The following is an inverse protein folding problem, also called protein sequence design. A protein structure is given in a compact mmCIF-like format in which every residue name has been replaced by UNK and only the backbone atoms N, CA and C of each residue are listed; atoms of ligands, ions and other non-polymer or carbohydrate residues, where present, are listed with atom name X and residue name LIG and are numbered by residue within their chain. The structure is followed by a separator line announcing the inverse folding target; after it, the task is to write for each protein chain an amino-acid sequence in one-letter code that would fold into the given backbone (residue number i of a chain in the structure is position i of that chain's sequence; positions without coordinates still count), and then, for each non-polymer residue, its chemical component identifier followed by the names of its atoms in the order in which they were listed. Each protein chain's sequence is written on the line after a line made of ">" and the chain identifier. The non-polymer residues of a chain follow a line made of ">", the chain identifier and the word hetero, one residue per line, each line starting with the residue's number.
data_IF_822171838535
#
_entry.id   IF_822171838535
#
_cell.length_a   1.000
_cell.length_b   1.000
_cell.length_c   1.000
_cell.angle_alpha   90.00
_cell.angle_beta   90.00
_cell.angle_gamma   90.00
#
_symmetry.space_group_name_H-M   'P 1'
#
loop_
_entity.id
_entity.type
_entity.pdbx_description
1 polymer ?
#
# COMPACT_ATOMS: atom_id res chain seq x y z
N UNK A 1 0.94 19.32 -0.51
CA UNK A 1 0.43 18.15 0.62
C UNK A 1 0.95 17.55 0.60
N UNK A 2 1.49 16.45 1.34
CA UNK A 2 1.60 15.21 1.44
C UNK A 2 0.55 14.03 1.87
N UNK A 3 0.84 13.04 1.03
CA UNK A 3 0.10 11.77 0.91
C UNK A 3 0.49 10.49 1.15
N UNK A 4 0.43 9.32 1.30
CA UNK A 4 0.54 8.02 1.15
C UNK A 4 -0.28 7.51 0.85
N UNK A 5 0.15 6.66 -0.48
CA UNK A 5 -0.66 5.72 -1.32
C UNK A 5 -0.22 4.24 -0.93
N UNK A 6 -1.44 3.47 -0.43
CA UNK A 6 -1.76 1.83 0.03
C UNK A 6 -1.86 1.43 -1.41
N UNK A 7 -1.17 0.65 -1.80
CA UNK A 7 -1.51 -0.39 -2.78
C UNK A 7 -2.17 -1.75 -2.73
N UNK A 8 -3.36 -2.03 -2.66
CA UNK A 8 -3.85 -3.45 -2.49
C UNK A 8 -4.32 -4.45 -3.67
N UNK A 9 -3.64 -5.25 -3.38
CA UNK A 9 -4.02 -6.54 -4.40
C UNK A 9 -5.39 -7.53 -4.25
N UNK A 10 -6.33 -8.35 -4.55
CA UNK A 10 -6.96 -9.20 -3.91
C UNK A 10 -6.09 -10.37 -3.75
N UNK A 11 -6.24 -11.20 -2.50
CA UNK A 11 -5.94 -11.89 -1.84
C UNK A 11 -5.76 -13.20 -2.73
N UNK A 12 -4.14 -13.84 -2.96
CA UNK A 12 -3.70 -15.01 -3.60
C UNK A 12 -3.49 -14.58 -4.97
N UNK A 13 -3.80 -12.88 -5.25
CA UNK A 13 -3.64 -12.85 -6.70
C UNK A 13 -2.11 -13.38 -6.82
N UNK A 14 -1.27 -13.52 -8.47
CA UNK A 14 -0.39 -13.78 -8.36
C UNK A 14 0.29 -12.63 -8.38
N UNK A 15 2.12 -12.14 -8.25
CA UNK A 15 3.35 -11.38 -8.01
C UNK A 15 3.08 -11.05 -9.35
N UNK A 16 3.12 -9.49 -9.46
CA UNK A 16 2.94 -9.07 -11.24
C UNK A 16 4.12 -8.06 -11.11
N UNK A 17 4.86 -7.66 -12.02
CA UNK A 17 6.33 -7.09 -12.62
C UNK A 17 5.92 -5.03 -11.93
N UNK A 18 6.50 -5.02 -10.85
CA UNK A 18 6.45 -3.46 -10.92
C UNK A 18 6.88 -2.39 -12.00
N UNK A 19 6.21 -2.98 -13.05
CA UNK A 19 6.98 -1.76 -13.96
C UNK A 19 5.71 -0.95 -14.55
N UNK A 20 5.47 -0.16 -13.26
CA UNK A 20 4.55 0.99 -13.70
C UNK A 20 5.55 2.36 -13.31
N UNK A 21 5.29 3.28 -14.69
CA UNK A 21 5.55 4.79 -15.08
C UNK A 21 5.36 5.22 -13.94
N UNK A 22 6.98 5.65 -13.42
CA UNK A 22 6.98 6.43 -12.34
C UNK A 22 6.31 8.08 -12.08
N UNK A 23 5.46 8.58 -11.95
CA UNK A 23 4.91 9.87 -12.11
C UNK A 23 5.97 10.87 -11.35
N UNK A 24 6.69 11.61 -11.47
CA UNK A 24 7.79 12.23 -10.83
C UNK A 24 7.24 13.13 -9.43
N UNK A 25 6.41 12.89 -9.03
CA UNK A 25 5.30 13.10 -7.71
C UNK A 25 5.75 12.18 -6.77
N UNK A 26 6.06 11.28 -7.04
CA UNK A 26 6.75 9.88 -5.91
C UNK A 26 8.22 10.45 -5.19
N UNK A 27 7.82 10.65 -3.65
CA UNK A 27 8.83 11.19 -3.15
C UNK A 27 9.58 9.77 -2.49
N UNK A 28 8.77 8.58 -2.46
CA UNK A 28 9.29 7.15 -1.76
C UNK A 28 8.21 6.08 -2.11
N UNK A 29 9.32 4.88 -2.24
CA UNK A 29 7.95 3.76 -2.93
C UNK A 29 8.62 2.54 -2.16
N UNK A 30 7.98 1.43 -1.78
CA UNK A 30 8.60 0.19 -1.59
C UNK A 30 7.50 -0.66 -2.23
N UNK A 31 7.83 -1.97 -2.51
CA UNK A 31 7.23 -2.71 -2.86
C UNK A 31 6.97 -4.03 -1.88
N UNK A 32 6.30 -4.47 -1.21
CA UNK A 32 6.32 -5.82 -0.12
C UNK A 32 6.13 -6.89 -0.40
N UNK A 33 6.88 -8.17 0.15
CA UNK A 33 6.84 -9.63 0.22
C UNK A 33 5.65 -9.88 -0.02
N UNK A 34 5.48 -11.69 -0.27
CA UNK A 34 3.76 -11.65 -0.23
C UNK A 34 3.56 -11.53 1.44
N UNK A 35 2.53 -11.49 1.73
CA UNK A 35 1.47 -11.67 2.66
C UNK A 35 1.53 -12.37 3.79
N UNK A 36 2.42 -13.69 3.23
CA UNK A 36 2.60 -15.15 3.65
C UNK A 36 3.74 -14.86 4.42
N UNK A 37 4.71 -13.63 4.19
CA UNK A 37 6.36 -13.57 4.63
C UNK A 37 6.20 -12.60 5.71
N UNK A 38 4.91 -12.07 6.10
CA UNK A 38 4.89 -10.58 7.36
C UNK A 38 4.35 -11.91 8.47
N UNK A 39 5.21 -11.09 9.52
CA UNK A 39 5.12 -10.86 10.81
C UNK A 39 4.00 -10.32 11.13
N UNK A 40 3.01 -10.23 12.01
CA UNK A 40 2.53 -9.70 12.84
C UNK A 40 2.87 -9.23 14.27
N UNK A 41 3.04 -8.41 15.33
CA UNK A 41 3.83 -8.04 16.32
C UNK A 41 2.26 -7.01 17.25
N UNK A 42 2.27 -7.84 18.32
CA UNK A 42 0.82 -7.25 19.34
C UNK A 42 1.77 -6.85 20.99
N UNK A 43 1.74 -6.10 21.53
CA UNK A 43 2.22 -5.68 23.04
C UNK A 43 0.80 -5.96 23.44
N UNK A 44 0.71 -6.47 24.89
CA UNK A 44 -0.76 -6.82 25.40
C UNK A 44 -0.22 -7.14 26.93
N UNK A 45 -0.55 -6.22 27.64
CA UNK A 45 -0.32 -6.19 29.77
C UNK A 45 1.41 -6.68 29.63
N UNK A 46 2.14 -5.71 28.66
CA UNK A 46 3.25 -5.87 28.73
C UNK A 46 4.03 -7.21 28.06
N UNK A 47 3.62 -8.14 27.13
CA UNK A 47 3.99 -9.25 26.52
C UNK A 47 4.33 -9.14 25.41
N UNK A 48 4.82 -9.52 24.69
CA UNK A 48 5.53 -9.67 22.66
C UNK A 48 4.54 -10.84 22.12
N UNK A 49 3.61 -10.65 21.80
CA UNK A 49 2.75 -11.44 20.60
C UNK A 49 3.05 -11.40 19.01
N UNK A 50 3.40 -12.39 18.76
CA UNK A 50 3.51 -12.62 17.45
C UNK A 50 2.40 -13.33 16.44
N UNK A 51 2.33 -12.88 15.64
CA UNK A 51 1.21 -13.83 14.72
C UNK A 51 1.97 -13.78 13.02
N UNK A 52 1.51 -14.72 12.83
CA UNK A 52 1.99 -15.23 11.43
C UNK A 52 1.31 -14.61 10.38
N UNK A 53 1.55 -13.82 9.32
CA UNK A 53 0.78 -13.29 8.30
C UNK A 53 0.47 -11.58 8.38
N UNK A 54 -0.07 -10.59 7.89
CA UNK A 54 -0.50 -9.63 7.73
C UNK A 54 -1.38 -9.36 8.56
N UNK A 55 -1.61 -7.70 9.13
CA UNK A 55 -2.10 -7.27 9.76
C UNK A 55 -3.60 -7.64 10.04
N UNK A 56 -4.34 -7.23 8.51
CA UNK A 56 -5.76 -7.74 8.35
C UNK A 56 -5.70 -8.80 6.85
N UNK A 57 -6.60 -9.63 7.56
CA UNK A 57 -7.18 -10.85 6.72
C UNK A 57 -8.44 -10.46 6.17
N UNK A 58 -8.51 -9.51 4.83
CA UNK A 58 -9.73 -9.26 4.57
C UNK A 58 -9.79 -9.17 2.69
N UNK A 59 -9.36 -9.89 1.95
CA UNK A 59 -9.61 -10.52 0.68
C UNK A 59 -8.74 -10.18 -0.20
N UNK A 60 -8.18 -8.80 0.57
CA UNK A 60 -7.18 -8.00 -0.39
C UNK A 60 -5.78 -7.74 0.48
N UNK A 61 -4.76 -8.16 0.31
CA UNK A 61 -3.17 -7.92 0.49
C UNK A 61 -2.94 -6.74 0.15
N UNK A 62 -1.91 -5.75 0.97
CA UNK A 62 -0.91 -4.74 0.91
C UNK A 62 0.17 -5.00 0.04
N UNK A 63 0.54 -4.45 -0.76
CA UNK A 63 1.50 -4.84 -2.14
C UNK A 63 2.00 -3.89 -2.05
N UNK A 64 1.79 -2.63 -1.80
CA UNK A 64 3.50 -1.91 -2.05
C UNK A 64 2.50 -0.28 -1.27
N UNK A 65 3.48 0.38 -0.93
CA UNK A 65 3.09 2.06 -0.17
C UNK A 65 4.24 2.72 -1.03
N UNK A 66 3.60 3.55 -1.30
CA UNK A 66 4.23 5.12 -2.34
C UNK A 66 3.86 6.91 -1.11
N UNK A 67 4.88 7.68 -1.13
CA UNK A 67 4.40 8.85 -0.77
C UNK A 67 4.66 9.79 -1.92
N UNK A 68 3.60 10.70 -2.13
CA UNK A 68 3.67 11.73 -3.11
C UNK A 68 3.40 12.90 -2.50
N UNK A 69 4.06 14.21 -3.48
CA UNK A 69 3.81 15.29 -2.57
C UNK A 69 3.04 16.08 -4.44
N UNK A 70 1.61 16.47 -3.61
CA UNK A 70 0.73 17.28 -4.53
C UNK A 70 -0.30 18.26 -4.23
N UNK A 71 -0.51 18.74 -5.01
CA UNK A 71 -1.07 20.11 -4.44
C UNK A 71 -2.57 19.90 -3.42
N UNK A 72 -3.19 19.16 -4.01
CA UNK A 72 -4.25 18.64 -2.97
C UNK A 72 -5.05 17.30 -3.65
N UNK A 73 -6.21 17.27 -2.33
CA UNK A 73 -6.76 15.75 -2.50
C UNK A 73 -7.14 14.72 -4.14
N UNK A 74 -7.18 16.22 -5.30
CA UNK A 74 -7.88 15.40 -6.23
C UNK A 74 -6.62 15.41 -7.32
N UNK A 75 -5.54 16.02 -7.32
CA UNK A 75 -4.47 15.62 -7.76
C UNK A 75 -4.14 14.31 -7.29
N UNK A 76 -3.79 14.28 -5.78
CA UNK A 76 -3.75 12.62 -5.23
C UNK A 76 -4.33 11.17 -5.92
N UNK A 77 -5.78 11.64 -6.06
CA UNK A 77 -6.69 11.14 -6.18
C UNK A 77 -6.23 10.66 -7.82
N UNK A 78 -6.51 11.45 -8.95
CA UNK A 78 -5.83 11.25 -10.18
C UNK A 78 -5.15 10.17 -10.36
N UNK A 79 -3.74 10.55 -9.64
CA UNK A 79 -2.60 9.77 -9.58
C UNK A 79 -3.11 8.44 -9.13
N UNK A 80 -3.45 8.01 -7.93
CA UNK A 80 -3.87 6.18 -7.55
C UNK A 80 -4.88 6.16 -8.74
N UNK A 81 -5.91 6.53 -9.09
CA UNK A 81 -7.03 5.92 -10.01
C UNK A 81 -5.85 5.91 -11.55
N UNK A 82 -4.81 6.15 -11.90
CA UNK A 82 -4.23 6.04 -12.73
C UNK A 82 -2.94 4.72 -12.42
N UNK A 83 -3.31 4.19 -11.41
CA UNK A 83 -2.34 3.05 -11.17
C UNK A 83 -2.71 1.56 -11.57
N UNK A 84 -1.85 1.11 -12.09
CA UNK A 84 -2.19 -0.42 -12.96
C UNK A 84 -3.19 -1.08 -12.11
N UNK A 85 -2.55 -1.52 -10.36
CA UNK A 85 -3.44 -1.99 -9.59
C UNK A 85 -4.32 -1.53 -9.36
N UNK A 86 -5.23 -0.05 -9.76
CA UNK A 86 -6.52 0.14 -9.44
C UNK A 86 -7.50 -0.06 -10.48
N UNK A 87 -6.34 -0.40 -11.77
CA UNK A 87 -7.14 -0.73 -12.83
C UNK A 87 -7.59 -2.21 -12.53
N UNK A 88 -6.65 -3.22 -12.48
CA UNK A 88 -6.74 -4.93 -12.62
C UNK A 88 -7.31 -5.41 -11.12
N UNK A 89 -8.41 -4.64 -10.40
CA UNK A 89 -9.19 -5.16 -9.45
C UNK A 89 -8.72 -5.43 -8.99
N UNK A 90 -7.89 -4.51 -8.15
CA UNK A 90 -7.11 -4.13 -7.21
C UNK A 90 -7.48 -2.86 -6.13
N UNK A 91 -6.81 -1.84 -5.38
CA UNK A 91 -7.13 -1.05 -5.07
C UNK A 91 -6.23 0.19 -4.83
N UNK A 92 -6.23 1.43 -4.43
CA UNK A 92 -5.09 2.44 -3.60
C UNK A 92 -6.35 3.28 -3.16
N UNK A 93 -5.53 3.03 -1.90
CA UNK A 93 -6.01 4.31 -0.74
C UNK A 93 -5.07 5.15 -0.06
N UNK A 94 -5.70 6.12 -1.13
CA UNK A 94 -5.10 7.64 -0.62
C UNK A 94 -5.36 8.25 0.50
N UNK A 95 -4.23 8.62 1.66
CA UNK A 95 -4.27 9.08 3.04
C UNK A 95 -3.20 10.02 3.08
N UNK A 96 -4.11 11.11 3.63
CA UNK A 96 -3.01 12.49 4.25
C UNK A 96 -2.37 11.46 5.38
N UNK A 97 -1.22 12.34 5.29
CA UNK A 97 -0.16 12.08 6.38
C UNK A 97 0.13 13.08 6.99
N UNK A 98 0.41 12.91 8.28
CA UNK A 98 1.04 14.74 9.50
C UNK A 98 2.63 14.78 8.85
N UNK A 99 2.63 15.98 9.14
CA UNK A 99 3.93 16.41 8.72
C UNK A 99 4.86 16.49 10.10
#
# INVERSE_FOLDING_TARGET
>A
MRYALLVRCPAGGEERPAECLVPPEITGRVRLRPAADATTVRVQSGEVLLGDGPFANRGEDLAAIAFIDVDDLDEAIALAAGHPYALDGGSVEVRPVWE
#
